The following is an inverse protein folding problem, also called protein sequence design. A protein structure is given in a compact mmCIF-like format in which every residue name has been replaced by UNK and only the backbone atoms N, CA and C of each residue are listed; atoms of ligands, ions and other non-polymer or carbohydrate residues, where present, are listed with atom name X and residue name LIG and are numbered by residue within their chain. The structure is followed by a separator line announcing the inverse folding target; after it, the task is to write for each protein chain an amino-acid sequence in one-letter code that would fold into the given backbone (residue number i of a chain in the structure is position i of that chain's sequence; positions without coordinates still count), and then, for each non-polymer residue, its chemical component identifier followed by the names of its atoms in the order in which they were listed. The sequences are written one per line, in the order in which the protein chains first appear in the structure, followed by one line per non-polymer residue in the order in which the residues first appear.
data_IF_216761292867
#
_entry.id   IF_216761292867
#
_cell.length_a   1.000
_cell.length_b   1.000
_cell.length_c   1.000
_cell.angle_alpha   90.00
_cell.angle_beta   90.00
_cell.angle_gamma   90.00
#
_symmetry.space_group_name_H-M   'P 1'
#
loop_
_entity.id
_entity.type
_entity.pdbx_description
1 polymer ?
#
# COMPACT_ATOMS: atom_id res chain seq x y z
N UNK A 1 -2.99 32.78 -10.70
CA UNK A 1 -1.75 31.03 -10.50
C UNK A 1 -2.44 30.22 -11.22
N UNK A 2 -3.66 29.52 -10.06
CA UNK A 2 -3.37 27.96 -10.76
C UNK A 2 -4.39 27.98 -12.55
N UNK A 3 -5.28 29.01 -12.69
CA UNK A 3 -5.51 28.92 -14.07
C UNK A 3 -4.29 29.30 -14.69
N UNK A 4 -3.52 30.25 -14.70
CA UNK A 4 -2.20 30.75 -15.42
C UNK A 4 -1.49 29.30 -15.67
N UNK A 5 -1.64 28.13 -15.08
CA UNK A 5 -0.73 27.56 -14.89
C UNK A 5 0.76 27.79 -14.32
N UNK A 6 0.83 28.37 -13.83
CA UNK A 6 1.85 29.05 -12.44
C UNK A 6 2.55 28.27 -11.42
N UNK A 7 3.79 27.73 -11.36
CA UNK A 7 4.22 27.15 -10.28
C UNK A 7 4.01 28.29 -9.19
N UNK A 8 3.04 27.33 -8.09
CA UNK A 8 2.01 27.72 -6.87
C UNK A 8 3.03 27.28 -5.61
N UNK A 9 3.29 27.88 -4.13
CA UNK A 9 3.22 27.04 -3.32
C UNK A 9 1.91 27.75 -2.39
N UNK A 10 1.29 27.30 -1.83
CA UNK A 10 0.43 27.64 -0.56
C UNK A 10 0.66 26.75 0.51
N UNK A 11 1.18 27.95 1.87
CA UNK A 11 1.51 27.42 3.54
C UNK A 11 0.07 27.21 3.95
N UNK A 12 -0.16 26.03 4.23
CA UNK A 12 -2.15 26.16 4.96
C UNK A 12 -1.71 27.00 6.36
N UNK A 13 -2.34 28.21 6.39
CA UNK A 13 -1.98 28.37 7.64
C UNK A 13 -2.96 28.44 9.17
N UNK A 14 -4.29 26.62 8.41
CA UNK A 14 -4.74 26.51 9.73
C UNK A 14 -4.20 25.22 9.94
N UNK A 15 -2.61 24.75 9.96
CA UNK A 15 -2.10 23.29 10.71
C UNK A 15 -2.54 23.72 12.37
N UNK A 16 -3.29 22.49 12.99
CA UNK A 16 -3.69 22.02 14.30
C UNK A 16 -2.31 21.68 14.63
N UNK A 17 -2.64 21.43 16.66
CA UNK A 17 -1.80 20.16 17.29
C UNK A 17 -2.52 18.63 16.49
N UNK A 18 -2.15 18.17 16.46
CA UNK A 18 -2.71 16.24 16.82
C UNK A 18 -3.29 16.21 17.51
N UNK A 19 -3.89 16.51 18.91
CA UNK A 19 -5.22 16.12 19.61
C UNK A 19 -6.31 16.99 19.16
N UNK A 20 -5.89 18.34 18.28
CA UNK A 20 -6.80 18.83 17.91
C UNK A 20 -7.88 18.45 16.04
N UNK A 21 -6.59 17.62 15.71
CA UNK A 21 -7.21 17.76 14.27
C UNK A 21 -7.40 16.20 14.20
N UNK A 22 -7.16 15.05 15.41
CA UNK A 22 -7.31 13.94 14.98
C UNK A 22 -8.93 13.34 14.96
N UNK A 23 -9.61 13.92 15.62
CA UNK A 23 -11.03 14.20 15.84
C UNK A 23 -11.69 14.41 14.29
N UNK A 24 -11.21 15.14 13.77
CA UNK A 24 -11.88 15.08 12.38
C UNK A 24 -11.30 14.41 11.14
N UNK A 25 -10.16 12.94 11.66
CA UNK A 25 -9.75 12.05 10.55
C UNK A 25 -10.74 11.35 10.25
N UNK A 26 -11.35 10.61 10.75
CA UNK A 26 -12.35 9.47 11.09
C UNK A 26 -11.82 8.80 11.49
N UNK A 27 -11.19 8.08 11.29
CA UNK A 27 -10.01 7.32 11.41
C UNK A 27 -9.29 7.07 13.05
N UNK A 28 -9.07 5.95 13.63
CA UNK A 28 -8.16 6.03 15.12
C UNK A 28 -6.99 5.23 14.21
N UNK A 29 -5.96 5.32 15.81
CA UNK A 29 -5.00 4.68 15.98
C UNK A 29 -5.13 2.81 16.05
N UNK A 30 -5.96 2.40 16.42
CA UNK A 30 -6.85 0.89 16.45
C UNK A 30 -6.90 0.79 14.77
N UNK A 31 -7.72 1.72 14.15
CA UNK A 31 -7.86 1.09 12.03
C UNK A 31 -6.53 1.27 11.92
N UNK A 32 -5.66 1.81 12.35
CA UNK A 32 -4.14 1.36 11.73
C UNK A 32 -3.06 0.06 12.23
N UNK A 33 -3.64 -0.01 13.43
CA UNK A 33 -3.24 -1.45 14.14
C UNK A 33 -3.64 -2.14 13.53
N UNK A 34 -4.83 -2.12 13.40
CA UNK A 34 -5.69 -3.15 12.58
C UNK A 34 -5.53 -4.13 11.45
N UNK A 35 -5.07 -2.45 10.41
CA UNK A 35 -4.62 -2.64 9.10
C UNK A 35 -2.88 -3.36 9.43
N UNK A 36 -2.19 -2.87 9.80
CA UNK A 36 -0.89 -4.15 10.28
C UNK A 36 -1.09 -5.71 10.37
N UNK A 37 -1.70 -5.54 11.28
CA UNK A 37 -2.44 -7.22 11.95
C UNK A 37 -3.17 -7.92 11.28
N UNK A 38 -3.74 -7.58 9.99
CA UNK A 38 -4.10 -7.80 8.71
C UNK A 38 -3.13 -8.52 7.95
N UNK A 39 -2.16 -7.43 6.94
CA UNK A 39 -1.12 -7.82 6.98
C UNK A 39 0.00 -8.70 7.28
N UNK A 40 0.38 -8.57 8.28
CA UNK A 40 0.87 -9.51 9.42
C UNK A 40 0.38 -10.98 9.32
N UNK A 41 -1.31 -11.27 8.85
CA UNK A 41 -2.05 -12.89 8.46
C UNK A 41 -1.96 -12.89 7.47
N UNK A 42 -1.76 -11.97 6.85
CA UNK A 42 -1.29 -12.15 4.87
C UNK A 42 0.31 -12.52 5.29
N UNK A 43 0.92 -12.21 5.86
CA UNK A 43 2.54 -12.41 5.41
C UNK A 43 2.97 -13.95 4.49
N UNK A 44 2.38 -14.62 5.35
CA UNK A 44 2.30 -16.60 5.26
C UNK A 44 2.22 -16.59 3.84
N UNK A 45 0.52 -16.12 3.19
CA UNK A 45 0.65 -16.05 1.79
C UNK A 45 0.91 -15.56 0.91
N UNK A 46 1.70 -14.15 1.32
CA UNK A 46 1.97 -13.33 0.36
C UNK A 46 3.83 -13.91 -0.01
N UNK A 47 4.31 -14.22 0.81
CA UNK A 47 5.20 -14.35 0.64
C UNK A 47 5.13 -16.17 -0.17
N UNK A 48 4.66 -16.91 -0.02
CA UNK A 48 4.13 -18.19 -1.20
C UNK A 48 3.83 -18.00 -2.48
N UNK A 49 2.30 -17.29 -2.47
CA UNK A 49 2.03 -16.77 -3.19
C UNK A 49 3.04 -15.48 -4.07
N UNK A 50 4.01 -14.84 -3.81
CA UNK A 50 4.92 -13.86 -4.63
C UNK A 50 6.26 -14.23 -4.17
N UNK A 51 6.87 -15.14 -4.51
CA UNK A 51 8.06 -15.21 -4.41
C UNK A 51 9.21 -14.48 -4.29
N UNK A 52 9.07 -13.51 -4.95
CA UNK A 52 9.29 -11.85 -4.84
C UNK A 52 9.74 -11.38 -3.17
N UNK A 53 8.53 -11.81 -2.39
CA UNK A 53 8.31 -11.21 -0.97
C UNK A 53 8.78 -12.06 -0.27
N UNK A 54 9.27 -13.49 -0.45
CA UNK A 54 9.83 -14.23 0.51
C UNK A 54 10.65 -14.00 1.31
N UNK A 55 11.96 -13.38 0.95
CA UNK A 55 13.06 -12.87 1.56
C UNK A 55 12.62 -11.84 2.74
N UNK A 56 11.34 -11.09 2.72
CA UNK A 56 11.05 -10.60 3.61
C UNK A 56 10.03 -11.09 4.54
N UNK A 57 9.99 -12.67 3.95
CA UNK A 57 8.41 -13.04 4.76
C UNK A 57 7.47 -12.22 4.90
N UNK A 58 6.91 -12.16 3.17
CA UNK A 58 5.69 -11.47 2.71
C UNK A 58 5.78 -10.24 3.02
N UNK A 59 6.67 -9.37 3.62
CA UNK A 59 6.52 -8.23 3.74
C UNK A 59 6.48 -7.51 2.25
N UNK A 60 5.32 -6.45 2.39
CA UNK A 60 5.82 -5.80 0.92
C UNK A 60 6.34 -4.11 1.65
N UNK A 61 7.07 -3.52 1.87
CA UNK A 61 8.19 -2.49 2.53
C UNK A 61 9.06 -2.15 1.27
N UNK A 62 9.50 -0.96 1.46
CA UNK A 62 10.24 -0.55 0.67
C UNK A 62 11.38 0.22 1.59
N UNK A 63 12.72 0.53 0.58
CA UNK A 63 13.88 1.34 1.23
C UNK A 63 13.86 2.77 1.31
N UNK A 64 14.44 3.24 2.55
CA UNK A 64 14.43 4.27 2.60
C UNK A 64 16.17 4.94 2.58
N UNK A 65 16.25 5.72 1.75
CA UNK A 65 17.49 6.37 1.27
C UNK A 65 17.93 7.77 1.32
N UNK A 66 19.21 8.66 1.83
CA UNK A 66 19.66 8.84 1.69
C UNK A 66 20.21 9.96 0.38
N UNK A 67 20.15 10.99 -0.03
CA UNK A 67 20.05 11.32 -1.39
C UNK A 67 22.01 12.73 -1.58
N UNK A 68 22.37 12.37 -0.88
CA UNK A 68 22.89 13.71 -0.98
C UNK A 68 23.34 14.61 -2.08
N UNK A 69 23.88 13.58 -2.91
CA UNK A 69 24.02 13.85 -4.47
C UNK A 69 23.24 14.56 -5.15
N UNK A 70 21.68 14.39 -5.10
CA UNK A 70 20.78 15.27 -5.79
C UNK A 70 20.73 16.34 -4.88
N UNK A 71 20.36 16.39 -3.46
CA UNK A 71 20.66 17.76 -2.60
C UNK A 71 21.48 18.26 -3.27
N UNK A 72 22.56 18.30 -3.59
CA UNK A 72 23.63 19.42 -4.07
C UNK A 72 23.38 19.69 -5.45
N UNK A 73 22.83 18.63 -6.13
CA UNK A 73 22.25 19.04 -7.69
C UNK A 73 20.98 20.01 -7.28
N UNK A 74 20.36 19.93 -6.63
CA UNK A 74 19.21 20.67 -6.63
C UNK A 74 19.22 22.11 -6.20
N UNK A 75 20.41 22.04 -5.37
CA UNK A 75 20.75 23.67 -4.78
C UNK A 75 21.64 24.27 -5.72
N UNK A 76 22.05 23.24 -6.52
CA UNK A 76 22.98 23.91 -7.49
C UNK A 76 22.07 24.65 -9.16
N UNK A 77 20.66 23.88 -9.17
CA UNK A 77 19.96 24.07 -10.68
C UNK A 77 18.94 25.06 -10.09
N UNK A 78 18.31 25.17 -8.71
CA UNK A 78 17.78 26.37 -8.44
C UNK A 78 17.72 27.12 -7.64
N UNK A 79 18.96 27.21 -7.08
CA UNK A 79 19.88 28.37 -6.30
C UNK A 79 19.14 28.22 -5.11
N UNK A 80 19.21 27.26 -4.55
CA UNK A 80 18.08 27.36 -3.39
C UNK A 80 18.87 26.19 -2.39
N UNK A 81 19.66 26.84 -0.88
CA UNK A 81 19.87 25.77 -0.21
C UNK A 81 18.99 25.36 0.25
N UNK A 82 19.62 23.74 0.41
CA UNK A 82 18.05 22.73 1.30
C UNK A 82 18.85 22.35 2.70
N UNK A 83 18.42 22.62 3.60
CA UNK A 83 18.75 22.48 5.21
C UNK A 83 18.19 21.19 5.16
N UNK A 84 19.32 20.72 6.05
CA UNK A 84 19.17 19.39 6.89
C UNK A 84 19.73 18.24 6.04
N UNK A 85 18.93 16.52 5.89
CA UNK A 85 19.18 16.32 5.03
C UNK A 85 17.85 15.80 4.21
N UNK A 86 18.35 15.38 2.46
CA UNK A 86 17.49 15.03 1.51
C UNK A 86 17.49 13.37 1.63
N UNK A 87 16.49 12.79 2.23
CA UNK A 87 15.69 11.46 2.28
C UNK A 87 14.90 11.20 0.90
N UNK A 88 14.98 9.72 -0.08
CA UNK A 88 14.10 9.28 -0.36
C UNK A 88 13.53 7.72 0.02
N UNK A 89 12.15 8.02 0.22
CA UNK A 89 11.20 7.13 0.46
C UNK A 89 10.68 6.14 -0.99
N UNK A 90 11.29 4.89 -0.91
CA UNK A 90 11.23 4.53 -2.55
C UNK A 90 10.31 3.43 -2.71
N UNK A 91 8.82 3.53 -2.60
CA UNK A 91 7.55 3.19 -2.96
C UNK A 91 7.49 2.92 -4.16
N UNK A 92 8.57 3.25 -5.31
CA UNK A 92 8.47 2.99 -6.64
C UNK A 92 9.33 1.97 -7.00
N UNK A 93 9.90 0.71 -6.27
CA UNK A 93 10.40 -0.26 -5.52
C UNK A 93 9.82 -0.91 -5.08
N UNK A 94 8.45 -0.72 -4.54
CA UNK A 94 7.61 -2.20 -3.34
C UNK A 94 7.69 -3.22 -4.35
N UNK A 95 8.04 -4.37 -3.77
CA UNK A 95 6.95 -5.69 -4.43
C UNK A 95 5.83 -5.77 -5.28
N UNK A 96 5.78 -6.81 -6.36
CA UNK A 96 4.36 -6.80 -6.49
C UNK A 96 4.18 -6.45 -7.64
N UNK A 97 3.89 -4.88 -7.47
CA UNK A 97 3.67 -3.62 -8.19
C UNK A 97 4.10 -2.27 -8.49
N UNK A 98 5.12 -2.49 -7.72
CA UNK A 98 6.32 -1.15 -8.30
C UNK A 98 5.81 0.43 -7.87
N UNK A 99 4.91 0.43 -6.87
CA UNK A 99 4.43 1.55 -6.65
C UNK A 99 4.07 1.74 -5.13
N UNK A 100 3.40 2.94 -4.79
CA UNK A 100 2.61 3.24 -3.64
C UNK A 100 1.26 2.80 -3.58
N UNK A 101 0.84 2.45 -4.88
CA UNK A 101 -0.88 1.67 -4.76
C UNK A 101 -0.22 0.40 -4.35
N UNK A 102 1.07 -0.37 -4.06
CA UNK A 102 1.26 -1.79 -3.35
C UNK A 102 1.10 -1.98 -1.55
N UNK A 103 0.87 -0.57 -1.18
CA UNK A 103 0.33 -0.37 -0.57
C UNK A 103 -1.61 -1.01 0.12
N UNK A 104 -2.03 0.18 -0.43
CA UNK A 104 -3.72 0.76 -0.31
C UNK A 104 -4.11 -0.52 -1.27
N UNK A 105 -4.12 -0.65 -2.65
CA UNK A 105 -4.80 -1.00 -3.55
C UNK A 105 -4.96 -2.79 -3.44
N UNK A 106 -3.17 -3.14 -2.85
CA UNK A 106 -3.04 -4.22 -2.35
C UNK A 106 -3.58 -4.98 -1.35
N UNK A 107 -4.06 -3.81 -0.27
CA UNK A 107 -4.44 -3.89 1.06
C UNK A 107 -5.91 -4.02 1.08
N UNK A 108 -6.46 -3.28 0.31
CA UNK A 108 -8.05 -3.53 -0.13
C UNK A 108 -8.35 -4.62 -0.70
N UNK A 109 -7.59 -5.36 -1.52
CA UNK A 109 -7.99 -6.11 -1.92
C UNK A 109 -7.85 -7.76 -1.22
N UNK A 110 -6.62 -7.56 0.15
CA UNK A 110 -6.77 -8.54 1.05
C UNK A 110 -7.82 -8.39 1.66
N UNK A 111 -7.95 -7.00 2.21
CA UNK A 111 -9.40 -7.03 3.60
C UNK A 111 -10.58 -7.66 2.49
N UNK A 112 -10.57 -7.55 1.70
CA UNK A 112 -11.93 -7.67 0.80
C UNK A 112 -12.34 -9.23 0.79
N UNK A 113 -10.68 -10.28 0.12
CA UNK A 113 -10.34 -12.09 0.43
C UNK A 113 -10.93 -12.22 1.82
N UNK A 114 -10.35 -11.32 2.88
CA UNK A 114 -10.54 -11.60 4.12
C UNK A 114 -11.69 -11.85 4.90
N UNK A 115 -12.35 -11.35 4.47
CA UNK A 115 -13.93 -10.33 5.00
C UNK A 115 -14.93 -12.20 4.48
N UNK A 116 -14.87 -11.79 2.99
CA UNK A 116 -15.21 -12.78 2.32
C UNK A 116 -15.60 -14.45 3.22
N UNK A 117 -13.94 -14.75 3.18
CA UNK A 117 -13.89 -15.87 3.71
C UNK A 117 -14.10 -16.06 5.10
N UNK A 118 -13.82 -15.50 5.94
CA UNK A 118 -14.03 -15.11 7.48
C UNK A 118 -15.92 -15.32 7.26
N UNK A 119 -16.79 -14.62 6.54
CA UNK A 119 -17.89 -14.47 6.39
C UNK A 119 -18.68 -16.15 5.68
N UNK A 120 -17.88 -16.75 5.29
CA UNK A 120 -18.21 -18.05 4.37
C UNK A 120 -17.89 -19.33 5.87
N UNK A 121 -17.26 -18.66 6.63
CA UNK A 121 -16.99 -19.78 7.55
C UNK A 121 -15.96 -20.67 7.31
N UNK A 122 -14.76 -20.68 6.22
CA UNK A 122 -13.88 -21.16 5.28
C UNK A 122 -12.53 -20.79 6.28
N UNK A 123 -12.10 -19.66 6.91
CA UNK A 123 -11.39 -18.55 7.48
C UNK A 123 -11.61 -18.43 8.71
N UNK A 124 -10.43 -18.48 9.86
CA UNK A 124 -10.61 -17.95 10.98
C UNK A 124 -9.57 -16.63 10.97
N UNK A 125 -9.23 -15.85 11.93
CA UNK A 125 -7.85 -15.08 12.43
C UNK A 125 -7.26 -15.74 12.68
N UNK A 126 -7.18 -17.05 12.95
CA UNK A 126 -5.45 -17.46 13.87
C UNK A 126 -5.23 -18.53 12.88
N UNK A 127 -6.01 -18.88 11.66
CA UNK A 127 -5.39 -20.06 10.12
C UNK A 127 -4.07 -19.42 9.90
N UNK A 128 -3.44 -20.67 9.23
CA UNK A 128 -2.56 -20.45 8.54
C UNK A 128 -2.90 -19.71 7.42
N UNK A 129 -2.74 -18.29 6.84
CA UNK A 129 -3.37 -17.94 5.25
C UNK A 129 -3.14 -18.27 4.42
N UNK A 130 -1.34 -19.50 4.22
CA UNK A 130 -0.80 -20.17 3.42
C UNK A 130 -2.42 -20.49 2.56
N UNK A 131 -3.39 -21.36 3.29
CA UNK A 131 -4.31 -22.06 3.07
C UNK A 131 -5.22 -21.24 1.47
N UNK A 132 -5.27 -20.12 1.70
CA UNK A 132 -6.04 -18.73 0.71
C UNK A 132 -5.35 -19.38 -0.85
N UNK A 133 -4.16 -20.31 -0.55
CA UNK A 133 -3.77 -20.69 -2.20
C UNK A 133 -4.37 -21.97 -2.89
N UNK A 134 -4.94 -22.72 -1.59
CA UNK A 134 -5.26 -24.14 -2.06
C UNK A 134 -6.54 -23.96 -3.31
N UNK A 135 -6.81 -24.65 -4.10
CA UNK A 135 -7.45 -25.18 -5.23
C UNK A 135 -9.30 -24.57 -4.90
N UNK A 136 -9.25 -24.94 -3.75
CA UNK A 136 -10.19 -25.05 -3.15
C UNK A 136 -11.18 -23.37 -2.64
N UNK A 137 -10.05 -22.97 -2.09
CA UNK A 137 -9.81 -21.02 -2.01
C UNK A 137 -10.19 -20.37 -3.01
N UNK A 138 -9.19 -20.57 -4.07
CA UNK A 138 -9.27 -19.94 -5.67
C UNK A 138 -10.68 -20.45 -6.55
N UNK A 139 -11.56 -21.59 -6.28
CA UNK A 139 -12.97 -21.93 -6.94
C UNK A 139 -13.79 -20.55 -6.29
N UNK A 140 -13.80 -20.77 -4.68
CA UNK A 140 -14.05 -19.81 -3.80
C UNK A 140 -14.16 -18.17 -4.21
N UNK A 141 -13.06 -17.56 -4.59
CA UNK A 141 -12.95 -16.55 -4.57
C UNK A 141 -13.23 -16.14 -6.33
N UNK A 142 -13.11 -16.73 -7.35
CA UNK A 142 -13.35 -17.02 -8.52
C UNK A 142 -15.01 -16.93 -8.77
N UNK A 143 -16.02 -16.73 -7.91
CA UNK A 143 -17.33 -16.67 -7.73
C UNK A 143 -17.56 -15.03 -7.76
N UNK A 144 -16.52 -14.38 -7.05
CA UNK A 144 -16.50 -12.95 -6.98
C UNK A 144 -15.81 -11.93 -8.21
N UNK A 145 -15.83 -10.64 -8.27
CA UNK A 145 -15.36 -10.10 -8.96
C UNK A 145 -14.87 -8.65 -8.51
N UNK A 146 -13.82 -8.29 -9.23
CA UNK A 146 -13.06 -6.75 -8.66
C UNK A 146 -12.41 -6.24 -10.10
N UNK A 147 -13.60 -4.94 -10.02
CA UNK A 147 -13.79 -4.11 -11.43
C UNK A 147 -12.63 -2.99 -10.79
N UNK A 148 -12.02 -2.16 -11.80
CA UNK A 148 -11.05 -0.93 -11.32
C UNK A 148 -11.01 -0.03 -12.81
N UNK A 149 -11.34 0.91 -12.92
CA UNK A 149 -11.57 1.96 -13.95
C UNK A 149 -10.15 2.69 -13.80
N UNK A 150 -8.76 2.39 -14.27
CA UNK A 150 -7.77 2.99 -13.83
C UNK A 150 -6.63 2.91 -15.31
N UNK A 151 -6.23 4.05 -15.86
CA UNK A 151 -4.90 3.06 -16.54
C UNK A 151 -3.68 3.19 -16.06
N UNK A 152 -3.64 3.70 -14.58
CA UNK A 152 -2.31 3.37 -14.14
C UNK A 152 -2.01 2.60 -12.95
N UNK A 153 -1.33 2.68 -12.29
CA UNK A 153 -0.50 1.88 -10.94
C UNK A 153 -1.67 1.72 -10.24
N UNK A 154 -2.92 1.96 -10.23
CA UNK A 154 -4.05 1.27 -9.27
C UNK A 154 -4.32 0.09 -10.17
N UNK A 155 -4.88 0.19 -11.31
CA UNK A 155 -5.47 -1.36 -11.81
C UNK A 155 -4.20 -2.46 -11.77
N UNK A 156 -3.10 -1.59 -12.07
CA UNK A 156 -2.05 -2.92 -11.82
C UNK A 156 -2.00 -3.67 -11.08
N UNK A 157 -1.85 -3.16 -9.57
CA UNK A 157 -1.74 -3.02 -7.96
C UNK A 157 -2.70 -4.04 -8.10
N UNK A 158 -4.11 -3.35 -8.12
CA UNK A 158 -5.47 -4.44 -7.57
C UNK A 158 -5.34 -5.68 -8.69
N UNK A 159 -5.14 -4.70 -10.09
CA UNK A 159 -5.45 -6.35 -10.86
C UNK A 159 -4.62 -7.70 -10.86
N UNK A 160 -3.29 -7.18 -10.31
CA UNK A 160 -2.04 -8.31 -9.92
C UNK A 160 -2.49 -9.19 -8.91
N UNK A 161 -3.08 -8.50 -7.88
CA UNK A 161 -3.77 -8.84 -5.98
C UNK A 161 -4.78 -9.68 -6.97
N UNK A 162 -5.87 -9.20 -7.12
CA UNK A 162 -7.22 -9.80 -7.41
C UNK A 162 -6.88 -10.58 -8.41
N UNK A 163 -6.29 -11.07 -9.52
CA UNK A 163 -5.60 -12.38 -10.39
C UNK A 163 -5.52 -13.41 -9.45
N UNK A 164 -4.35 -13.23 -8.50
CA UNK A 164 -3.55 -13.83 -7.96
C UNK A 164 -4.40 -14.90 -6.74
N UNK A 165 -5.26 -14.10 -5.84
CA UNK A 165 -6.35 -14.42 -4.70
C UNK A 165 -7.05 -15.30 -5.80
N UNK A 166 -7.42 -14.99 -6.82
CA UNK A 166 -8.11 -15.88 -7.70
C UNK A 166 -10.35 -15.66 -8.21
N UNK A 167 -9.83 -14.06 -7.83
CA UNK A 167 -11.07 -13.41 -7.93
C UNK A 167 -10.98 -12.92 -9.82
N UNK A 168 -12.40 -12.80 -10.23
CA UNK A 168 -12.66 -12.27 -11.73
C UNK A 168 -12.38 -10.58 -11.87
#
# INVERSE_FOLDING_TARGET
DLVALKETTWFNPGTTSLAEGLPYVGLTEQDVQDAHARLSRFAPYLAKAFPETAATGGIIESELVAIPAMQKRLEKEYQQPIIGQLLLKKDSHLPISGSIKARGGIYEVLAHAEKLALEAGLLTLEDDYSKLLSPEFKQFFSQYSIAVGSTGNLGLSIGIMSARIGFK
#
